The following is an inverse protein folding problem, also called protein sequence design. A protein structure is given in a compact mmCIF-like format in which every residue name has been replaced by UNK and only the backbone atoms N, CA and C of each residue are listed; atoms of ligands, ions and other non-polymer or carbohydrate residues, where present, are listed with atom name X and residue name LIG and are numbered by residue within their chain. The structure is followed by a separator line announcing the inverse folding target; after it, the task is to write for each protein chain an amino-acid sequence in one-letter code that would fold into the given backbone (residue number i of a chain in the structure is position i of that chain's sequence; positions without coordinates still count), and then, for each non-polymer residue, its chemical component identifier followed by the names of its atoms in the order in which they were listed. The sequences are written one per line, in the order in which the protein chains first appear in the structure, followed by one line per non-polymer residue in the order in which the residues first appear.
data_IF_059323913604
#
_entry.id   IF_059323913604
#
_cell.length_a   1.000
_cell.length_b   1.000
_cell.length_c   1.000
_cell.angle_alpha   90.00
_cell.angle_beta   90.00
_cell.angle_gamma   90.00
#
_symmetry.space_group_name_H-M   'P 1'
#
loop_
_entity.id
_entity.type
_entity.pdbx_description
1 polymer ?
#
# COMPACT_ATOMS: atom_id res chain seq x y z
N UNK A 1 56.81 -34.86 22.86
CA UNK A 1 56.84 -33.13 22.99
C UNK A 1 55.38 -33.30 22.45
N UNK A 2 55.10 -33.05 23.32
CA UNK A 2 52.63 -33.13 22.72
C UNK A 2 52.41 -32.10 22.77
N UNK A 3 52.31 -30.99 21.76
CA UNK A 3 51.58 -29.40 21.86
C UNK A 3 50.05 -29.66 22.33
N UNK A 4 49.93 -29.25 23.54
CA UNK A 4 48.24 -28.93 23.93
C UNK A 4 47.51 -27.69 23.51
N UNK A 5 47.04 -27.67 22.33
CA UNK A 5 46.28 -26.45 21.96
C UNK A 5 45.31 -25.87 22.93
N UNK A 6 45.73 -25.26 23.80
CA UNK A 6 44.63 -24.63 24.43
C UNK A 6 43.37 -23.54 23.85
N UNK A 7 42.16 -24.66 24.06
CA UNK A 7 40.98 -23.75 23.32
C UNK A 7 40.52 -22.48 24.42
N UNK A 8 40.60 -21.41 24.02
CA UNK A 8 40.29 -20.23 24.41
C UNK A 8 38.47 -20.21 25.22
N UNK A 9 37.67 -19.84 26.03
CA UNK A 9 36.36 -20.48 25.90
C UNK A 9 35.76 -18.57 24.93
N UNK A 10 35.03 -19.33 24.18
CA UNK A 10 34.45 -18.49 23.63
C UNK A 10 33.82 -17.15 24.47
N UNK A 11 34.28 -15.90 24.21
CA UNK A 11 33.85 -14.98 24.66
C UNK A 11 31.98 -14.50 23.84
N UNK A 12 30.85 -14.44 25.53
CA UNK A 12 29.70 -14.31 24.40
C UNK A 12 29.84 -13.16 24.18
N UNK A 13 28.67 -13.46 23.18
CA UNK A 13 28.59 -12.15 21.79
C UNK A 13 28.11 -11.15 22.98
N UNK A 14 27.74 -9.75 22.70
CA UNK A 14 27.37 -8.38 23.35
C UNK A 14 25.56 -8.97 23.32
N UNK A 15 25.25 -8.97 24.27
CA UNK A 15 23.90 -8.61 24.92
C UNK A 15 23.44 -7.30 23.40
N UNK A 16 22.09 -8.25 22.83
CA UNK A 16 21.61 -6.86 21.42
C UNK A 16 20.82 -6.03 21.93
N UNK A 17 21.64 -4.73 21.25
CA UNK A 17 21.34 -2.97 22.20
C UNK A 17 20.51 -3.35 22.30
N UNK A 18 19.82 -2.51 23.35
CA UNK A 18 18.48 -2.08 23.83
C UNK A 18 17.73 -1.11 22.34
N UNK A 19 18.22 -0.50 21.63
CA UNK A 19 18.30 0.32 20.77
C UNK A 19 17.37 -0.17 19.61
N UNK A 20 17.61 -1.61 19.44
CA UNK A 20 17.38 -2.35 18.36
C UNK A 20 15.96 -3.19 18.23
N UNK A 21 15.49 -3.43 19.61
CA UNK A 21 14.43 -3.80 20.18
C UNK A 21 13.42 -2.51 20.02
N UNK A 22 13.35 -1.27 20.29
CA UNK A 22 12.57 -0.03 20.57
C UNK A 22 12.40 -0.01 19.05
N UNK A 23 13.20 0.15 17.94
CA UNK A 23 13.00 0.32 16.78
C UNK A 23 12.32 -0.34 15.95
N UNK A 24 12.24 -1.52 16.38
CA UNK A 24 11.43 -2.55 15.55
C UNK A 24 10.29 -2.38 16.10
N UNK A 25 9.51 -2.75 17.82
CA UNK A 25 8.55 -2.46 18.45
C UNK A 25 7.80 -1.34 17.28
N UNK A 26 8.37 -0.11 17.48
CA UNK A 26 7.93 1.27 16.73
C UNK A 26 7.71 1.17 15.58
N UNK A 27 8.67 0.37 14.43
CA UNK A 27 7.94 -0.02 13.21
C UNK A 27 6.80 -0.54 12.92
N UNK A 28 6.03 -1.23 13.93
CA UNK A 28 4.94 -2.15 14.22
C UNK A 28 3.90 -1.23 14.54
N UNK A 29 4.55 -0.48 15.89
CA UNK A 29 3.05 0.27 17.12
C UNK A 29 2.52 1.22 15.80
N UNK A 30 3.56 2.29 14.75
CA UNK A 30 3.07 3.16 14.77
C UNK A 30 2.19 3.04 13.49
N UNK A 31 2.42 2.18 12.27
CA UNK A 31 1.25 1.95 11.39
C UNK A 31 0.02 1.50 11.71
N UNK A 32 0.05 0.26 13.34
CA UNK A 32 -0.62 -0.23 14.06
C UNK A 32 -1.76 0.78 14.89
N UNK A 33 -0.99 2.17 15.31
CA UNK A 33 -1.64 3.34 15.73
C UNK A 33 -2.80 4.00 14.67
N UNK A 34 -1.84 4.23 13.35
CA UNK A 34 -2.55 5.06 11.96
C UNK A 34 -3.20 4.38 11.97
N UNK A 35 -3.35 2.93 11.47
CA UNK A 35 -4.90 2.20 10.98
C UNK A 35 -6.00 2.44 11.82
N UNK A 36 -5.71 2.17 13.17
CA UNK A 36 -6.43 2.22 14.03
C UNK A 36 -7.22 3.40 14.64
N UNK A 37 -6.89 4.96 14.02
CA UNK A 37 -7.04 6.11 14.36
C UNK A 37 -7.70 6.45 12.56
N UNK A 38 -7.27 5.80 11.83
CA UNK A 38 -8.04 5.80 10.77
C UNK A 38 -9.21 5.35 10.67
N UNK A 39 -9.58 3.85 11.41
CA UNK A 39 -11.07 3.08 11.36
C UNK A 39 -11.22 4.04 12.47
N UNK A 40 -10.76 4.86 13.49
CA UNK A 40 -11.63 5.82 14.08
C UNK A 40 -11.95 7.08 13.45
N UNK A 41 -11.48 7.74 12.60
CA UNK A 41 -11.57 8.67 11.38
C UNK A 41 -12.91 8.45 10.40
N UNK A 42 -13.11 7.61 10.11
CA UNK A 42 -14.05 6.54 9.15
C UNK A 42 -15.42 6.64 10.15
N UNK A 43 -15.31 5.94 10.69
CA UNK A 43 -16.47 5.91 11.95
C UNK A 43 -17.05 6.98 12.14
N UNK A 44 -16.27 8.41 12.26
CA UNK A 44 -16.62 9.58 12.82
C UNK A 44 -17.21 10.32 11.66
N UNK A 45 -16.77 9.91 9.99
CA UNK A 45 -17.11 10.77 8.82
C UNK A 45 -18.47 9.79 8.77
N UNK A 46 -18.55 8.66 8.65
CA UNK A 46 -19.77 8.50 8.96
C UNK A 46 -21.03 8.79 9.76
N UNK A 47 -20.86 9.71 10.66
CA UNK A 47 -21.15 9.67 11.71
C UNK A 47 -21.49 11.50 11.34
N UNK A 48 -20.76 11.27 10.49
CA UNK A 48 -20.96 13.44 10.00
C UNK A 48 -22.00 13.70 8.89
N UNK A 49 -23.22 14.47 8.80
CA UNK A 49 -23.24 15.43 7.62
C UNK A 49 -23.05 15.63 6.84
N UNK A 50 -22.04 16.57 7.62
CA UNK A 50 -21.39 18.05 6.85
C UNK A 50 -20.36 17.61 6.03
N UNK A 51 -19.78 16.05 6.54
CA UNK A 51 -18.52 15.76 6.01
C UNK A 51 -19.03 14.92 4.70
N UNK A 52 -20.25 14.86 4.82
CA UNK A 52 -20.53 13.54 3.99
C UNK A 52 -21.54 14.84 2.63
N UNK A 53 -21.92 16.12 3.15
CA UNK A 53 -22.36 16.80 1.90
C UNK A 53 -21.16 18.06 1.29
N UNK A 54 -20.33 17.89 2.21
CA UNK A 54 -18.98 18.43 1.81
C UNK A 54 -18.32 17.74 0.22
N UNK A 55 -17.94 16.65 0.47
CA UNK A 55 -17.87 15.36 -0.07
C UNK A 55 -18.69 15.26 -1.31
N UNK A 56 -19.74 15.60 -1.25
CA UNK A 56 -20.87 15.40 -2.25
C UNK A 56 -20.52 16.75 -3.10
N UNK A 57 -20.48 17.80 -2.22
CA UNK A 57 -20.54 18.78 -3.31
C UNK A 57 -19.43 18.89 -4.16
N UNK A 58 -17.81 18.08 -3.45
CA UNK A 58 -16.57 18.60 -4.61
C UNK A 58 -16.82 17.34 -5.63
N UNK A 59 -17.41 16.15 -5.57
CA UNK A 59 -17.69 15.43 -6.56
C UNK A 59 -18.66 15.81 -7.88
N UNK A 60 -19.63 16.71 -7.24
CA UNK A 60 -20.39 17.23 -8.16
C UNK A 60 -19.73 18.38 -8.86
N UNK A 61 -18.93 19.33 -8.27
CA UNK A 61 -18.38 20.15 -8.81
C UNK A 61 -17.06 19.44 -9.73
N UNK A 62 -16.49 18.34 -9.62
CA UNK A 62 -15.90 17.55 -10.59
C UNK A 62 -16.68 17.20 -11.91
N UNK A 63 -17.84 16.51 -11.64
CA UNK A 63 -18.32 16.26 -12.55
C UNK A 63 -19.20 17.51 -13.63
N UNK A 64 -18.83 18.98 -13.29
CA UNK A 64 -19.27 19.79 -14.38
C UNK A 64 -17.88 19.69 -15.44
N UNK A 65 -16.47 19.16 -15.04
CA UNK A 65 -15.14 18.98 -15.60
C UNK A 65 -14.77 17.89 -16.47
N UNK A 66 -16.29 16.98 -16.65
CA UNK A 66 -16.36 15.96 -17.26
C UNK A 66 -15.81 16.17 -19.01
N UNK A 67 -15.01 15.27 -19.11
CA UNK A 67 -14.95 14.69 -20.71
C UNK A 67 -14.32 13.70 -21.36
N UNK A 68 -14.70 13.21 -22.64
CA UNK A 68 -14.87 11.80 -23.35
C UNK A 68 -13.10 11.49 -22.86
N UNK A 69 -12.10 12.53 -22.91
CA UNK A 69 -10.83 12.14 -22.46
C UNK A 69 -10.55 11.68 -20.94
N UNK A 70 -11.33 12.36 -20.05
CA UNK A 70 -10.74 11.83 -18.74
C UNK A 70 -11.86 10.73 -18.44
N UNK A 71 -13.01 10.33 -18.99
CA UNK A 71 -13.66 9.47 -19.29
C UNK A 71 -12.66 8.44 -19.43
N UNK A 72 -12.15 8.28 -20.55
CA UNK A 72 -11.41 7.01 -20.71
C UNK A 72 -10.50 6.59 -20.10
N UNK A 73 -9.68 7.39 -19.40
CA UNK A 73 -8.63 7.27 -18.63
C UNK A 73 -9.44 7.19 -17.41
N UNK A 74 -10.12 7.41 -16.90
CA UNK A 74 -10.89 6.97 -15.41
C UNK A 74 -11.19 5.42 -15.22
N UNK A 75 -12.51 5.29 -16.25
CA UNK A 75 -12.84 4.18 -17.08
C UNK A 75 -11.51 3.17 -17.17
N UNK A 76 -10.54 3.38 -17.77
CA UNK A 76 -8.98 2.52 -18.10
C UNK A 76 -8.67 1.95 -16.78
N UNK A 77 -8.62 3.06 -15.81
CA UNK A 77 -7.91 3.01 -14.35
C UNK A 77 -8.75 2.39 -13.01
N UNK A 78 -9.92 2.42 -14.03
CA UNK A 78 -11.31 1.74 -13.02
C UNK A 78 -10.85 -0.08 -13.42
N UNK A 79 -10.64 -0.54 -14.89
CA UNK A 79 -10.75 -1.89 -15.19
C UNK A 79 -9.86 -2.39 -14.96
N UNK A 80 -8.45 -1.62 -14.84
CA UNK A 80 -6.88 -1.84 -14.52
C UNK A 80 -6.33 -2.40 -13.06
N UNK A 81 -7.04 -2.19 -12.48
CA UNK A 81 -7.40 -1.64 -11.04
C UNK A 81 -8.15 -2.41 -9.94
N UNK A 82 -9.10 -2.95 -11.05
CA UNK A 82 -10.10 -3.84 -10.30
C UNK A 82 -9.84 -5.23 -9.89
N UNK A 83 -10.39 -6.64 -8.96
CA UNK A 83 -9.43 -7.11 -8.00
C UNK A 83 -9.57 -8.14 -9.66
N UNK A 84 -9.43 -8.49 -10.60
CA UNK A 84 -9.00 -9.09 -11.22
C UNK A 84 -7.62 -8.84 -12.09
N UNK A 85 -7.44 -7.17 -12.39
CA UNK A 85 -6.54 -6.60 -12.79
C UNK A 85 -6.03 -6.61 -12.03
N UNK A 86 -5.93 -6.33 -10.25
CA UNK A 86 -4.55 -6.12 -9.30
C UNK A 86 -4.13 -7.78 -9.22
N UNK A 87 -5.20 -8.68 -9.45
CA UNK A 87 -4.28 -9.89 -9.39
C UNK A 87 -3.41 -10.67 -10.22
N UNK A 88 -3.89 -10.16 -11.49
CA UNK A 88 -3.16 -10.03 -12.94
C UNK A 88 -1.86 -9.44 -12.84
N UNK A 89 -1.91 -7.82 -12.13
CA UNK A 89 -0.53 -7.59 -12.33
C UNK A 89 0.39 -8.22 -11.10
N UNK A 90 -0.18 -8.66 -9.80
CA UNK A 90 0.46 -9.32 -8.78
C UNK A 90 1.42 -10.51 -9.60
N UNK A 91 0.21 -11.35 -9.87
CA UNK A 91 0.59 -12.53 -10.63
C UNK A 91 1.79 -12.16 -11.70
N UNK A 92 1.43 -11.40 -12.36
CA UNK A 92 2.79 -11.43 -13.74
C UNK A 92 4.04 -10.75 -12.96
N UNK A 93 4.08 -10.00 -12.25
CA UNK A 93 5.53 -9.47 -11.28
C UNK A 93 5.74 -10.64 -10.66
N UNK A 94 5.37 -11.20 -10.18
CA UNK A 94 5.47 -12.26 -9.40
C UNK A 94 6.51 -13.48 -10.15
N UNK A 95 6.13 -13.61 -11.21
CA UNK A 95 5.99 -14.59 -12.23
C UNK A 95 7.29 -14.21 -12.47
N UNK A 96 7.45 -12.82 -13.00
CA UNK A 96 8.60 -12.27 -13.62
C UNK A 96 9.83 -12.47 -12.31
N UNK A 97 9.24 -12.45 -11.26
CA UNK A 97 10.44 -12.10 -9.96
C UNK A 97 11.02 -13.69 -10.10
N UNK A 98 10.32 -14.51 -9.96
CA UNK A 98 10.57 -16.07 -9.66
C UNK A 98 11.24 -16.22 -11.11
N UNK A 99 10.60 -16.62 -11.64
CA UNK A 99 11.44 -17.18 -13.17
C UNK A 99 12.37 -16.22 -14.18
N UNK A 100 11.45 -14.85 -14.29
CA UNK A 100 12.75 -14.14 -15.57
C UNK A 100 14.19 -13.68 -14.25
N UNK A 101 13.87 -13.77 -12.89
CA UNK A 101 15.29 -12.70 -12.60
C UNK A 101 15.62 -14.11 -11.44
N UNK A 102 14.83 -15.09 -11.43
CA UNK A 102 15.62 -15.83 -9.87
C UNK A 102 15.30 -15.88 -8.93
N UNK A 103 14.63 -14.82 -8.70
CA UNK A 103 14.32 -14.24 -7.10
C UNK A 103 13.20 -14.96 -6.39
N UNK A 104 12.86 -15.73 -6.35
CA UNK A 104 11.47 -16.34 -5.30
C UNK A 104 11.54 -15.39 -4.53
N UNK A 105 12.54 -15.21 -3.18
CA UNK A 105 12.54 -14.36 -1.99
C UNK A 105 11.78 -13.06 -2.51
N UNK A 106 12.08 -12.21 -3.62
CA UNK A 106 11.85 -11.30 -4.03
C UNK A 106 10.12 -11.16 -4.88
N UNK A 107 9.60 -12.41 -5.34
CA UNK A 107 8.35 -12.43 -5.56
C UNK A 107 7.43 -12.28 -4.51
N UNK A 108 7.47 -13.38 -3.03
CA UNK A 108 6.82 -13.36 -2.36
C UNK A 108 6.89 -12.03 -1.41
N UNK A 109 8.04 -11.36 -1.31
CA UNK A 109 7.94 -10.15 -0.39
C UNK A 109 6.96 -9.06 -1.54
N UNK A 110 7.39 -9.02 -2.80
CA UNK A 110 6.26 -8.20 -3.44
C UNK A 110 4.59 -8.51 -3.67
N UNK A 111 4.53 -10.22 -3.65
CA UNK A 111 3.30 -10.19 -3.58
C UNK A 111 2.45 -9.64 -2.20
N UNK A 112 3.20 -10.47 -1.45
CA UNK A 112 2.77 -9.55 0.28
C UNK A 112 3.09 -8.66 0.39
N UNK A 113 3.39 -7.21 -0.17
CA UNK A 113 3.62 -6.03 0.08
C UNK A 113 2.21 -5.59 -0.67
N UNK A 114 1.87 -5.96 -2.06
CA UNK A 114 0.95 -5.71 -2.36
C UNK A 114 -0.57 -5.88 -2.52
N UNK A 115 -0.54 -7.66 -1.69
CA UNK A 115 -1.73 -8.08 -1.41
C UNK A 115 -2.70 -7.84 -0.22
N UNK A 116 -1.09 -7.99 1.12
CA UNK A 116 -1.93 -7.54 2.26
C UNK A 116 -2.59 -6.53 2.52
N UNK A 117 -1.66 -5.51 2.42
CA UNK A 117 -2.58 -4.05 2.31
C UNK A 117 -4.17 -3.90 1.87
N UNK A 118 -3.92 -4.46 0.79
CA UNK A 118 -5.60 -4.29 -0.49
C UNK A 118 -6.45 -5.16 0.41
N UNK A 119 -6.06 -6.31 0.82
CA UNK A 119 -6.77 -7.22 1.21
C UNK A 119 -7.35 -6.86 2.68
N UNK A 120 -6.19 -6.20 3.78
CA UNK A 120 -6.98 -5.32 4.86
C UNK A 120 -7.78 -4.37 4.51
N UNK A 121 -7.78 -3.95 3.67
CA UNK A 121 -8.67 -2.68 3.09
C UNK A 121 -10.46 -3.06 3.12
N UNK A 122 -10.86 -4.24 2.55
CA UNK A 122 -11.83 -5.20 3.11
C UNK A 122 -12.43 -5.00 4.50
N UNK A 123 -11.29 -5.43 5.50
CA UNK A 123 -11.44 -5.57 7.09
C UNK A 123 -11.94 -4.38 7.20
N UNK A 124 -11.30 -3.00 6.99
CA UNK A 124 -11.83 -1.59 7.39
C UNK A 124 -13.32 -1.23 6.61
N UNK A 125 -13.36 -1.95 5.30
CA UNK A 125 -14.54 -1.53 5.00
C UNK A 125 -15.75 -1.88 5.63
N UNK A 126 -15.58 -3.16 6.18
CA UNK A 126 -16.48 -4.15 7.05
C UNK A 126 -16.42 -3.73 8.27
N UNK A 127 -15.80 -2.82 8.79
CA UNK A 127 -16.10 -1.98 10.29
C UNK A 127 -16.65 -0.96 9.95
N UNK A 128 -16.40 -0.33 9.02
CA UNK A 128 -16.59 1.32 9.29
C UNK A 128 -18.12 1.39 8.19
N UNK A 129 -18.46 0.57 7.71
CA UNK A 129 -19.60 0.87 6.46
C UNK A 129 -19.90 1.89 5.97
N UNK A 130 -19.57 2.57 5.74
CA UNK A 130 -19.79 4.03 4.81
C UNK A 130 -20.17 3.61 4.04
N UNK A 131 -21.89 4.44 3.22
CA UNK A 131 -22.34 4.01 1.75
C UNK A 131 -21.55 4.68 0.88
N UNK A 132 -21.93 4.69 -0.32
CA UNK A 132 -20.89 5.17 -1.65
C UNK A 132 -21.93 6.37 -1.20
N UNK A 133 -21.33 7.60 -2.60
CA UNK A 133 -22.35 8.49 -3.33
C UNK A 133 -23.29 8.21 -3.79
N UNK A 134 -24.16 8.84 -3.35
CA UNK A 134 -26.04 8.72 -4.49
C UNK A 134 -25.76 8.69 -5.34
N UNK A 135 -25.94 7.95 -5.95
CA UNK A 135 -26.41 8.09 -7.89
C UNK A 135 -27.16 8.50 -7.94
N UNK A 136 -28.11 9.00 -7.78
CA UNK A 136 -29.24 9.50 -7.98
C UNK A 136 -28.76 11.38 -8.06
N UNK A 137 -27.86 11.40 -6.85
CA UNK A 137 -27.46 13.01 -6.88
C UNK A 137 -26.45 13.61 -8.32
N UNK A 138 -26.20 12.15 -8.84
CA UNK A 138 -25.13 12.40 -9.74
C UNK A 138 -25.45 12.47 -11.44
N UNK A 139 -25.29 13.12 -12.00
CA UNK A 139 -25.91 13.34 -13.52
C UNK A 139 -25.12 12.42 -14.49
N UNK A 140 -24.22 11.74 -14.19
CA UNK A 140 -23.33 11.10 -15.02
C UNK A 140 -22.93 9.61 -14.62
N UNK A 141 -23.76 9.00 -14.02
CA UNK A 141 -23.57 7.85 -12.88
C UNK A 141 -23.30 6.69 -13.58
N UNK A 142 -21.89 6.31 -14.06
CA UNK A 142 -21.19 5.54 -15.16
C UNK A 142 -20.78 4.21 -14.89
N UNK A 143 -20.93 4.20 -13.53
CA UNK A 143 -21.03 2.65 -12.83
C UNK A 143 -21.04 2.58 -11.75
N UNK A 144 -21.80 1.36 -10.90
CA UNK A 144 -22.45 0.69 -10.05
C UNK A 144 -21.87 -0.54 -9.40
N UNK A 145 -20.82 0.44 -8.53
CA UNK A 145 -19.84 -0.36 -7.64
C UNK A 145 -20.71 -0.46 -6.33
N UNK A 146 -20.79 -2.08 -6.05
CA UNK A 146 -21.24 -2.30 -4.58
C UNK A 146 -20.50 -2.67 -3.85
N UNK A 147 -21.53 -2.78 -2.23
CA UNK A 147 -20.52 -2.62 -1.28
C UNK A 147 -20.26 -1.32 -0.18
N UNK A 148 -19.42 -1.18 0.49
CA UNK A 148 -18.79 0.05 1.27
C UNK A 148 -17.94 0.76 0.98
N UNK A 149 -17.90 1.91 0.76
CA UNK A 149 -17.08 3.08 0.13
C UNK A 149 -15.74 3.60 0.78
N UNK A 150 -15.49 3.05 2.49
CA UNK A 150 -14.32 3.73 3.14
C UNK A 150 -13.51 2.46 4.02
N UNK A 151 -12.15 2.38 3.52
CA UNK A 151 -11.53 3.08 2.35
C UNK A 151 -11.46 2.35 1.13
N UNK A 152 -11.26 3.30 0.02
CA UNK A 152 -11.01 3.67 -1.84
C UNK A 152 -10.43 2.14 -1.59
N UNK A 153 -10.17 0.72 -2.23
CA UNK A 153 -9.84 -0.58 -2.74
C UNK A 153 -9.22 -0.35 -3.77
N UNK A 154 -9.41 0.21 -4.84
CA UNK A 154 -8.71 0.35 -6.08
C UNK A 154 -7.67 1.41 -5.36
N UNK A 155 -7.56 2.51 -4.82
CA UNK A 155 -6.54 3.92 -4.36
C UNK A 155 -5.76 2.64 -3.68
N UNK A 156 -6.14 2.43 -2.64
CA UNK A 156 -5.27 1.44 -1.52
C UNK A 156 -4.64 0.35 -2.52
N UNK A 157 -4.87 -0.42 -3.20
CA UNK A 157 -3.81 -1.48 -4.30
C UNK A 157 -3.29 -0.64 -5.53
N UNK A 158 -3.63 0.67 -5.77
CA UNK A 158 -2.42 1.33 -6.82
C UNK A 158 -1.43 1.77 -5.64
N UNK A 159 -1.68 2.26 -4.51
CA UNK A 159 -0.23 2.73 -3.32
C UNK A 159 0.32 1.73 -3.12
N UNK A 160 -0.30 0.22 -2.37
CA UNK A 160 0.37 -0.85 -2.46
C UNK A 160 1.34 -1.22 -3.16
N UNK A 161 0.39 -1.50 -4.58
CA UNK A 161 1.20 -2.09 -5.50
C UNK A 161 3.01 -0.92 -6.21
N UNK A 162 2.58 0.85 -6.08
CA UNK A 162 3.69 1.73 -5.84
C UNK A 162 4.09 1.13 -5.10
N UNK A 163 4.23 1.26 -3.67
CA UNK A 163 5.16 0.90 -2.72
C UNK A 163 5.72 -0.77 -2.08
N UNK A 164 5.30 -1.56 -3.08
CA UNK A 164 5.93 -2.53 -3.43
C UNK A 164 6.81 -3.22 -4.24
N UNK A 165 6.77 -2.02 -5.28
CA UNK A 165 7.49 -2.27 -6.80
C UNK A 165 8.72 -1.63 -6.15
N UNK A 166 8.71 -0.14 -5.54
CA UNK A 166 9.59 0.67 -5.04
C UNK A 166 10.32 -0.18 -3.93
N UNK A 167 10.15 -1.12 -3.36
CA UNK A 167 10.63 -1.19 -2.24
C UNK A 167 11.19 -2.27 -2.04
N UNK A 168 11.09 -3.20 -3.17
CA UNK A 168 11.65 -4.60 -3.58
C UNK A 168 12.45 -4.39 -5.17
N UNK A 169 12.37 -3.56 -5.92
CA UNK A 169 12.94 -3.35 -7.11
C UNK A 169 13.54 -1.80 -7.33
N UNK A 170 13.10 -0.84 -6.56
CA UNK A 170 13.52 0.32 -6.66
C UNK A 170 15.08 0.69 -6.25
N UNK A 171 16.06 -0.10 -7.15
CA UNK A 171 17.22 0.18 -6.64
C UNK A 171 18.16 0.65 -8.29
N UNK A 172 19.15 1.32 -7.67
CA UNK A 172 20.09 1.95 -9.26
C UNK A 172 19.03 2.92 -9.99
N UNK A 173 19.15 2.66 -11.14
CA UNK A 173 18.07 3.50 -12.04
C UNK A 173 16.68 3.41 -12.28
N UNK A 174 16.12 1.94 -11.75
CA UNK A 174 14.63 1.98 -11.42
C UNK A 174 14.57 2.40 -10.28
N UNK A 175 15.15 3.49 -9.39
CA UNK A 175 14.52 4.34 -8.37
C UNK A 175 13.67 5.20 -8.20
N UNK A 176 13.93 6.22 -9.04
CA UNK A 176 13.56 7.19 -9.51
C UNK A 176 12.02 7.07 -10.06
N UNK A 177 11.85 5.95 -11.72
CA UNK A 177 10.82 5.91 -12.49
C UNK A 177 9.84 5.19 -10.99
N UNK A 178 10.23 4.26 -10.33
CA UNK A 178 9.32 3.42 -9.55
C UNK A 178 8.87 4.12 -8.61
N UNK A 179 9.54 5.84 -8.00
CA UNK A 179 9.16 6.78 -6.80
C UNK A 179 8.05 7.37 -7.40
N UNK A 180 8.19 7.66 -8.76
CA UNK A 180 7.35 9.01 -9.60
C UNK A 180 6.22 7.93 -9.94
N UNK A 181 6.46 6.31 -10.09
CA UNK A 181 5.03 5.38 -10.41
C UNK A 181 4.44 5.95 -8.92
N UNK A 182 4.87 5.25 -7.96
CA UNK A 182 4.71 5.22 -6.88
C UNK A 182 3.73 6.35 -6.32
N UNK A 183 3.78 7.63 -6.80
CA UNK A 183 3.24 8.69 -6.04
C UNK A 183 1.83 8.89 -7.31
N UNK A 184 2.30 8.78 -8.77
CA UNK A 184 1.13 9.58 -9.56
C UNK A 184 0.30 8.54 -9.86
N UNK A 185 0.34 7.23 -9.96
CA UNK A 185 -0.15 5.93 -9.89
C UNK A 185 -1.83 6.17 -9.11
N UNK A 186 -0.85 5.98 -7.82
CA UNK A 186 -2.31 6.14 -6.76
C UNK A 186 -3.19 7.66 -6.70
N UNK A 187 -2.48 8.93 -6.97
CA UNK A 187 -2.75 10.30 -6.73
C UNK A 187 -3.77 9.86 -8.33
N UNK A 188 -3.49 9.82 -9.29
CA UNK A 188 -4.49 9.44 -10.46
C UNK A 188 -5.62 8.26 -10.31
N UNK A 189 -5.24 7.24 -9.60
CA UNK A 189 -6.08 6.66 -9.02
C UNK A 189 -7.14 6.75 -8.05
N UNK A 190 -6.88 7.77 -7.26
CA UNK A 190 -7.56 8.69 -6.36
C UNK A 190 -8.72 9.41 -6.89
N UNK A 191 -8.18 10.15 -7.85
CA UNK A 191 -8.71 11.16 -9.09
C UNK A 191 -9.74 10.09 -9.56
N UNK A 192 -9.31 9.55 -9.96
CA UNK A 192 -10.55 8.34 -11.03
C UNK A 192 -11.73 7.93 -10.29
N UNK A 193 -11.41 7.61 -9.28
CA UNK A 193 -12.73 7.35 -8.13
C UNK A 193 -13.25 7.84 -7.81
N UNK A 194 -13.26 9.89 -7.30
CA UNK A 194 -13.87 10.72 -7.47
C UNK A 194 -14.74 11.12 -8.83
N UNK A 195 -13.82 11.41 -9.80
CA UNK A 195 -14.31 11.60 -10.80
C UNK A 195 -15.33 11.21 -11.51
N UNK A 196 -15.29 9.33 -11.22
CA UNK A 196 -16.48 8.52 -11.63
C UNK A 196 -17.44 8.56 -10.42
N UNK A 197 -17.75 9.24 -9.22
CA UNK A 197 -18.54 9.53 -8.68
C UNK A 197 -19.02 7.98 -7.70
N UNK A 198 -17.77 7.09 -8.28
CA UNK A 198 -18.04 6.05 -6.78
C UNK A 198 -17.42 5.99 -5.75
N UNK A 199 -17.05 6.98 -5.31
CA UNK A 199 -16.16 7.17 -4.00
C UNK A 199 -16.22 8.82 -3.72
N UNK A 200 -16.07 9.10 -2.31
CA UNK A 200 -15.86 10.04 -1.54
C UNK A 200 -14.54 10.53 -1.69
N UNK A 201 -14.15 12.22 -2.01
CA UNK A 201 -12.63 12.54 -1.41
C UNK A 201 -11.99 11.85 -0.04
N UNK A 202 -12.64 11.97 0.75
CA UNK A 202 -12.63 10.98 2.35
C UNK A 202 -11.80 10.04 2.01
N UNK A 203 -12.79 9.39 1.21
CA UNK A 203 -12.49 7.67 0.92
C UNK A 203 -11.47 7.31 0.59
N UNK A 204 -10.49 8.12 -0.78
CA UNK A 204 -9.84 8.08 -1.29
C UNK A 204 -8.14 8.71 -0.29
N UNK A 205 -8.45 10.00 0.15
CA UNK A 205 -7.93 10.09 1.42
C UNK A 205 -7.24 9.48 2.24
N UNK A 206 -8.09 8.72 2.82
CA UNK A 206 -8.01 7.87 3.50
C UNK A 206 -7.11 6.66 3.06
N UNK A 207 -7.68 6.26 2.02
CA UNK A 207 -6.85 5.03 1.49
C UNK A 207 -5.60 5.44 0.96
N UNK A 208 -5.08 6.43 0.99
CA UNK A 208 -3.73 7.12 0.99
C UNK A 208 -2.67 6.99 2.00
N UNK A 209 -3.27 7.19 3.18
CA UNK A 209 -3.09 6.67 4.63
C UNK A 209 -3.07 5.31 4.93
N UNK A 210 -4.13 5.00 4.72
CA UNK A 210 -4.50 3.63 5.56
C UNK A 210 -3.27 2.18 4.42
N UNK A 211 -3.12 2.78 3.15
CA UNK A 211 -2.46 1.75 2.37
C UNK A 211 -1.36 1.56 2.80
N UNK A 212 -0.59 3.35 3.18
CA UNK A 212 0.90 3.49 3.19
C UNK A 212 1.20 2.93 4.95
N UNK A 213 0.32 3.00 5.48
CA UNK A 213 0.47 2.26 7.11
C UNK A 213 0.50 0.71 6.83
N UNK A 214 -0.18 0.54 6.35
CA UNK A 214 -0.41 -0.98 6.17
C UNK A 214 0.68 -1.51 5.73
N UNK A 215 1.31 -1.25 3.95
CA UNK A 215 2.78 -1.62 3.79
C UNK A 215 3.91 -1.31 4.81
N UNK A 216 4.14 -0.46 5.59
CA UNK A 216 4.81 -0.17 6.58
C UNK A 216 4.87 -1.42 7.49
N UNK A 217 3.64 -1.57 7.81
CA UNK A 217 3.24 -2.95 8.76
C UNK A 217 3.96 -4.17 8.31
N UNK A 218 3.35 -4.16 7.16
CA UNK A 218 3.67 -5.77 6.30
C UNK A 218 5.61 -5.69 6.24
N UNK A 219 5.81 -4.75 5.90
CA UNK A 219 7.76 -4.17 5.62
C UNK A 219 8.16 -4.66 6.88
N UNK A 220 7.43 -4.18 8.00
CA UNK A 220 7.88 -4.65 9.75
C UNK A 220 8.10 -5.82 9.69
N UNK A 221 7.01 -6.69 9.65
CA UNK A 221 7.06 -7.83 9.95
C UNK A 221 7.40 -8.78 8.95
N UNK A 222 7.99 -8.61 7.79
CA UNK A 222 8.76 -9.49 6.94
C UNK A 222 10.39 -9.25 7.39
N UNK A 223 10.83 -7.95 7.46
CA UNK A 223 11.90 -7.56 8.12
C UNK A 223 12.33 -8.64 9.11
N UNK A 224 11.14 -8.51 10.02
CA UNK A 224 11.43 -9.39 11.23
C UNK A 224 10.95 -11.07 11.66
N UNK A 225 10.05 -11.30 10.74
CA UNK A 225 9.50 -12.23 10.95
C UNK A 225 9.74 -13.65 9.53
N UNK A 226 9.89 -12.97 8.81
CA UNK A 226 10.09 -13.78 7.29
C UNK A 226 11.78 -13.96 7.28
N UNK A 227 11.10 -15.47 6.30
CA UNK A 227 12.55 -16.25 6.04
C UNK A 227 13.34 -15.64 5.24
N UNK A 228 14.92 -15.43 5.53
CA UNK A 228 16.16 -14.83 5.30
C UNK A 228 15.47 -14.27 3.86
N UNK A 229 15.57 -15.30 2.29
CA UNK A 229 15.57 -15.02 1.41
C UNK A 229 14.43 -13.68 0.96
N UNK A 230 13.58 -13.51 2.02
CA UNK A 230 12.19 -12.71 1.84
C UNK A 230 12.90 -11.44 2.52
N UNK A 231 13.20 -11.43 3.81
CA UNK A 231 13.81 -10.61 4.20
C UNK A 231 14.73 -9.54 3.42
N UNK A 232 15.90 -10.50 2.88
CA UNK A 232 16.90 -9.74 1.92
C UNK A 232 16.40 -9.22 1.14
N UNK A 233 15.56 -9.51 0.27
CA UNK A 233 14.54 -8.92 -1.07
C UNK A 233 13.75 -7.46 -0.25
N UNK A 234 13.70 -6.97 1.14
CA UNK A 234 13.45 -5.84 2.09
C UNK A 234 14.06 -5.01 2.42
N UNK A 235 15.42 -5.74 2.60
CA UNK A 235 16.34 -5.27 3.68
C UNK A 235 17.22 -3.94 2.96
N UNK A 236 17.22 -3.13 3.79
CA UNK A 236 18.15 -1.74 3.51
C UNK A 236 19.48 -2.23 3.41
N UNK A 237 19.70 -1.81 2.04
CA UNK A 237 21.34 -2.28 1.96
C UNK A 237 22.05 -0.69 2.39
N UNK A 238 22.62 -0.84 3.59
CA UNK A 238 23.42 0.58 4.02
C UNK A 238 24.11 0.64 2.00
N UNK A 239 24.34 2.12 1.81
CA UNK A 239 24.86 2.19 0.70
C UNK A 239 26.80 2.15 1.09
N UNK A 240 27.37 1.24 0.86
CA UNK A 240 28.81 1.45 0.31
C UNK A 240 28.93 2.43 -0.04
N UNK A 241 29.47 3.65 1.01
CA UNK A 241 29.81 4.89 0.12
C UNK A 241 31.14 4.24 0.38
N UNK A 242 31.76 4.32 -1.19
CA UNK A 242 33.25 4.00 -1.05
C UNK A 242 34.02 4.87 -0.97
N UNK A 243 35.25 4.55 -0.07
CA UNK A 243 36.17 5.45 0.16
C UNK A 243 37.16 5.19 -1.15
N UNK A 244 37.25 6.00 -1.55
CA UNK A 244 38.38 6.58 -2.53
C UNK A 244 39.37 7.50 -1.97
#
# INVERSE_FOLDING_TARGET
MTVTLNRRPGTPGPPGTPGTANATARAIVLPLCAILLLVLAGLAIVASPAVTAGDLAVIQAIETARTPFLDAVALTDSVVFAPVGALVIVAAVSAFAWFGLRRPGAAFAFAALALLPWLGSTVVKDIVRRPRPLSAALPHHVLTDTGFSFPSGHTSFAVALGLALLMVFGRGRLRRPLLAFAVVVPLLTAFSRVYLGVHNPSDVLASLIYATAAVLLVLALLRRFAPAPVAAAVAVRASRRGGS
#
